data_IF_607453914584
#
_entry.id   IF_607453914584
#
_cell.length_a   1.000
_cell.length_b   1.000
_cell.length_c   1.000
_cell.angle_alpha   90.00
_cell.angle_beta   90.00
_cell.angle_gamma   90.00
#
_symmetry.space_group_name_H-M   'P 1'
#
loop_
_entity.id
_entity.type
_entity.pdbx_description
1 polymer ?
#
# COMPACT_ATOMS: atom_id res chain seq x y z
N UNK A 1 46.24 -22.93 -27.13
CA UNK A 1 46.42 -24.40 -27.94
C UNK A 1 45.87 -25.20 -27.79
N UNK A 2 44.82 -26.11 -26.51
CA UNK A 2 43.80 -27.05 -26.44
C UNK A 2 42.40 -26.12 -26.78
N UNK A 3 41.68 -24.67 -26.81
CA UNK A 3 40.63 -24.31 -26.97
C UNK A 3 40.93 -24.24 -28.14
N UNK A 4 41.69 -23.28 -29.27
CA UNK A 4 41.51 -23.41 -30.54
C UNK A 4 41.48 -24.77 -31.13
N UNK A 5 41.76 -25.83 -30.79
CA UNK A 5 42.16 -26.96 -31.76
C UNK A 5 40.62 -27.80 -31.65
N UNK A 6 39.43 -27.66 -30.04
CA UNK A 6 38.44 -27.64 -30.01
C UNK A 6 37.43 -26.29 -30.84
N UNK A 7 37.88 -25.64 -30.61
CA UNK A 7 36.93 -24.37 -31.86
C UNK A 7 36.95 -24.34 -33.14
N UNK A 8 38.19 -25.08 -33.70
CA UNK A 8 38.83 -24.71 -35.26
C UNK A 8 38.34 -26.44 -35.53
N UNK A 9 37.82 -27.73 -34.81
CA UNK A 9 37.39 -28.67 -35.37
C UNK A 9 36.51 -29.07 -36.16
N UNK A 10 36.57 -29.80 -37.64
CA UNK A 10 36.33 -30.06 -38.50
C UNK A 10 35.01 -31.07 -38.00
N UNK A 11 33.66 -30.17 -38.16
CA UNK A 11 32.60 -31.02 -37.55
C UNK A 11 31.77 -31.35 -39.16
N UNK A 12 30.93 -32.44 -38.73
CA UNK A 12 30.66 -32.87 -40.24
C UNK A 12 29.19 -32.22 -40.19
N UNK A 13 28.52 -31.97 -41.41
CA UNK A 13 27.01 -30.91 -41.22
C UNK A 13 26.10 -31.58 -41.18
N UNK A 14 26.01 -32.79 -41.45
CA UNK A 14 25.16 -33.77 -40.93
C UNK A 14 24.97 -33.93 -39.37
N UNK A 15 26.12 -33.70 -38.36
CA UNK A 15 26.29 -33.61 -36.81
C UNK A 15 25.41 -32.59 -36.65
N UNK A 16 25.71 -31.07 -37.64
CA UNK A 16 25.18 -30.16 -37.04
C UNK A 16 23.66 -30.06 -37.79
N UNK A 17 23.44 -30.75 -38.77
CA UNK A 17 21.85 -30.99 -38.64
C UNK A 17 21.00 -31.40 -37.34
N UNK A 18 21.76 -32.51 -37.28
CA UNK A 18 21.09 -33.46 -35.52
C UNK A 18 21.31 -32.32 -34.85
N UNK A 19 21.72 -32.05 -34.35
CA UNK A 19 22.04 -30.89 -33.22
C UNK A 19 20.81 -30.19 -33.11
N UNK A 20 20.91 -29.70 -34.38
CA UNK A 20 19.92 -28.29 -34.50
C UNK A 20 18.73 -28.90 -34.29
N UNK A 21 17.95 -30.21 -34.86
CA UNK A 21 16.76 -30.49 -34.69
C UNK A 21 16.66 -31.21 -33.18
N UNK A 22 17.98 -31.83 -32.72
CA UNK A 22 17.91 -32.03 -31.44
C UNK A 22 17.70 -30.89 -30.01
N UNK A 23 18.03 -29.82 -30.57
CA UNK A 23 17.75 -28.69 -30.10
C UNK A 23 16.29 -27.66 -30.12
N UNK A 24 16.04 -27.62 -31.35
CA UNK A 24 14.98 -27.54 -31.28
C UNK A 24 13.57 -28.56 -30.97
N UNK A 25 13.81 -29.58 -30.49
CA UNK A 25 12.83 -30.54 -29.86
C UNK A 25 13.36 -30.41 -28.64
N UNK A 26 13.92 -30.19 -28.15
CA UNK A 26 14.48 -29.85 -26.66
C UNK A 26 14.31 -28.60 -26.03
N UNK A 27 13.64 -27.07 -27.08
CA UNK A 27 13.51 -26.51 -26.90
C UNK A 27 11.76 -26.29 -26.92
N UNK A 28 11.22 -26.96 -27.15
CA UNK A 28 9.46 -27.31 -27.13
C UNK A 28 9.53 -28.03 -25.99
N UNK A 29 9.96 -28.85 -25.35
CA UNK A 29 10.02 -29.75 -24.67
C UNK A 29 10.07 -28.94 -23.06
N UNK A 30 11.31 -27.95 -23.27
CA UNK A 30 11.54 -27.20 -22.41
C UNK A 30 10.51 -25.65 -21.85
N UNK A 31 9.99 -25.47 -23.44
CA UNK A 31 8.66 -24.28 -23.41
C UNK A 31 7.45 -25.12 -22.84
N UNK A 32 7.31 -26.70 -22.83
CA UNK A 32 6.06 -26.78 -22.85
C UNK A 32 5.85 -27.28 -20.89
N UNK A 33 7.06 -27.91 -20.34
CA UNK A 33 7.64 -27.34 -19.00
C UNK A 33 7.49 -26.28 -18.45
N UNK A 34 7.72 -25.14 -19.39
CA UNK A 34 7.70 -24.11 -18.42
C UNK A 34 6.30 -23.96 -18.70
N UNK A 35 5.51 -23.63 -19.68
CA UNK A 35 4.29 -23.32 -19.77
C UNK A 35 3.14 -24.17 -19.00
N UNK A 36 3.37 -25.16 -18.68
CA UNK A 36 2.52 -25.91 -17.87
C UNK A 36 2.77 -25.42 -16.51
N UNK A 37 4.43 -25.62 -16.15
CA UNK A 37 4.19 -24.70 -14.31
C UNK A 37 3.81 -23.64 -14.65
N UNK A 38 4.03 -22.89 -15.21
CA UNK A 38 3.14 -21.52 -15.46
C UNK A 38 1.75 -21.35 -14.92
N UNK A 39 1.28 -22.12 -15.64
CA UNK A 39 -0.60 -22.15 -15.62
C UNK A 39 -0.46 -23.30 -14.41
N UNK A 40 0.11 -23.50 -13.61
CA UNK A 40 -0.65 -24.08 -12.64
C UNK A 40 -0.63 -25.84 -11.80
N UNK A 41 -0.44 -26.44 -13.54
CA UNK A 41 -0.57 -27.68 -13.10
C UNK A 41 0.61 -28.40 -12.56
N UNK A 42 1.63 -28.27 -12.60
CA UNK A 42 2.61 -28.82 -11.67
C UNK A 42 2.81 -30.11 -11.82
N UNK A 43 2.68 -30.65 -13.20
CA UNK A 43 2.94 -32.15 -13.67
C UNK A 43 4.41 -32.49 -13.83
N UNK A 44 5.39 -31.41 -13.63
CA UNK A 44 6.96 -31.79 -13.76
C UNK A 44 7.54 -31.57 -12.10
N UNK A 45 6.48 -31.10 -11.15
CA UNK A 45 7.31 -30.92 -9.99
C UNK A 45 8.62 -30.28 -9.97
N UNK A 46 9.51 -30.29 -9.10
CA UNK A 46 11.01 -29.75 -9.11
C UNK A 46 11.55 -29.33 -10.44
N UNK A 47 11.36 -30.47 -11.83
CA UNK A 47 11.87 -30.14 -12.68
C UNK A 47 11.52 -29.06 -13.69
N UNK A 48 9.75 -28.87 -13.08
CA UNK A 48 8.96 -27.84 -13.69
C UNK A 48 9.46 -26.20 -13.02
N UNK A 49 9.53 -26.31 -11.54
CA UNK A 49 10.41 -25.29 -10.62
C UNK A 49 11.66 -24.88 -11.55
N UNK A 50 12.86 -25.99 -11.79
CA UNK A 50 13.82 -25.04 -12.18
C UNK A 50 13.73 -25.21 -13.99
N UNK A 51 13.20 -25.38 -14.14
CA UNK A 51 12.85 -24.56 -15.46
C UNK A 51 12.49 -23.61 -15.80
N UNK A 52 11.64 -23.43 -15.22
CA UNK A 52 10.70 -21.83 -15.00
C UNK A 52 12.17 -21.08 -14.30
N UNK A 53 12.87 -21.38 -13.13
CA UNK A 53 14.30 -20.25 -12.82
C UNK A 53 15.14 -19.83 -14.09
N UNK A 54 15.69 -20.94 -15.25
CA UNK A 54 16.47 -21.07 -16.18
C UNK A 54 15.79 -20.20 -16.89
N UNK A 55 14.29 -20.46 -17.13
CA UNK A 55 13.59 -19.22 -18.12
C UNK A 55 13.49 -17.73 -17.51
N UNK A 56 13.95 -17.95 -16.06
CA UNK A 56 13.97 -16.21 -15.91
C UNK A 56 15.21 -15.60 -15.44
N UNK A 57 16.37 -16.51 -15.65
CA UNK A 57 17.70 -16.33 -15.18
C UNK A 57 18.09 -15.15 -15.93
N UNK A 58 17.82 -15.10 -17.26
CA UNK A 58 18.17 -13.54 -18.36
C UNK A 58 17.69 -11.95 -17.42
N UNK A 59 16.05 -12.34 -17.04
CA UNK A 59 15.12 -11.35 -16.62
C UNK A 59 16.16 -11.36 -14.91
N UNK A 60 16.38 -11.84 -14.46
CA UNK A 60 17.01 -12.03 -13.30
C UNK A 60 18.38 -11.12 -13.07
N UNK A 61 19.14 -11.49 -14.46
CA UNK A 61 20.54 -10.61 -14.95
C UNK A 61 20.24 -9.14 -14.94
N UNK A 62 19.52 -8.69 -15.64
CA UNK A 62 19.27 -7.58 -16.03
C UNK A 62 18.51 -6.88 -14.79
N UNK A 63 17.71 -7.60 -13.56
CA UNK A 63 17.34 -6.83 -12.71
C UNK A 63 18.42 -6.49 -11.67
N UNK A 64 19.44 -7.20 -11.76
CA UNK A 64 20.38 -7.67 -10.20
C UNK A 64 21.76 -6.03 -11.20
N UNK A 65 21.67 -5.78 -12.94
CA UNK A 65 22.31 -4.50 -13.15
C UNK A 65 21.45 -3.40 -12.88
N UNK A 66 19.81 -3.45 -12.58
CA UNK A 66 19.84 -2.33 -12.84
C UNK A 66 19.43 -1.86 -11.13
N UNK A 67 19.78 -0.33 -11.20
CA UNK A 67 19.58 0.93 -10.01
C UNK A 67 18.15 -0.02 -9.43
N UNK A 68 17.92 0.17 -7.84
CA UNK A 68 17.24 -0.48 -7.34
C UNK A 68 16.15 0.66 -7.13
N UNK A 69 15.11 1.41 -8.43
CA UNK A 69 14.60 2.14 -8.35
C UNK A 69 12.80 1.91 -7.14
N UNK A 70 12.59 1.06 -6.44
CA UNK A 70 11.56 0.54 -5.79
C UNK A 70 10.90 1.75 -4.85
N UNK A 71 11.48 2.45 -4.38
CA UNK A 71 11.44 3.57 -3.54
C UNK A 71 10.89 4.89 -4.41
N UNK A 72 11.92 4.96 -5.56
CA UNK A 72 11.79 6.28 -6.23
C UNK A 72 10.33 6.52 -7.00
N UNK A 73 9.69 7.35 -6.99
CA UNK A 73 8.39 7.62 -7.62
C UNK A 73 8.15 7.32 -9.22
N UNK A 74 7.18 7.07 -9.39
CA UNK A 74 6.79 6.62 -10.70
C UNK A 74 6.97 7.26 -11.66
N UNK A 75 7.41 8.88 -11.61
CA UNK A 75 7.43 9.98 -12.29
C UNK A 75 8.74 10.55 -11.69
N UNK A 76 9.95 10.20 -11.70
CA UNK A 76 11.17 10.72 -10.20
C UNK A 76 11.12 12.18 -11.12
N UNK A 77 11.23 12.44 -12.52
CA UNK A 77 11.54 13.90 -12.49
C UNK A 77 10.17 14.68 -13.14
N UNK A 78 9.51 14.43 -13.02
CA UNK A 78 7.59 15.39 -12.77
C UNK A 78 7.90 16.52 -11.94
N UNK A 79 8.71 16.77 -10.72
CA UNK A 79 8.23 18.10 -10.54
C UNK A 79 9.47 18.36 -10.54
N UNK A 80 9.66 19.81 -10.47
CA UNK A 80 10.56 20.85 -10.80
C UNK A 80 11.41 21.23 -9.36
N UNK A 81 12.41 20.99 -8.92
CA UNK A 81 13.33 21.57 -8.02
C UNK A 81 13.18 20.86 -7.01
N UNK A 82 13.94 21.13 -5.87
CA UNK A 82 14.24 20.43 -4.41
C UNK A 82 13.04 20.31 -4.03
N UNK A 83 12.70 19.38 -2.75
CA UNK A 83 11.46 18.46 -2.36
C UNK A 83 11.26 19.60 -1.14
N UNK A 84 9.83 19.63 -0.54
CA UNK A 84 9.48 20.70 0.56
C UNK A 84 7.84 21.33 0.26
N UNK A 85 7.47 21.66 0.78
CA UNK A 85 6.14 22.68 1.17
C UNK A 85 6.23 23.79 -0.08
N UNK A 86 5.36 23.85 -1.42
CA UNK A 86 5.38 24.83 -2.26
C UNK A 86 3.82 25.50 -1.84
N UNK A 87 3.88 26.79 -2.15
CA UNK A 87 2.12 27.01 -1.21
C UNK A 87 1.91 28.61 -2.85
N UNK A 88 0.73 28.81 -2.84
CA UNK A 88 0.21 29.75 -3.85
C UNK A 88 -0.25 31.09 -3.42
N UNK A 89 -0.25 31.49 -2.32
CA UNK A 89 -0.63 32.61 -1.38
C UNK A 89 -0.02 32.86 -0.23
N UNK A 90 0.38 34.46 -0.28
CA UNK A 90 1.27 34.64 1.05
C UNK A 90 0.92 34.15 2.31
N UNK A 91 0.19 33.73 2.91
CA UNK A 91 -0.49 33.09 4.66
C UNK A 91 -1.24 31.82 4.06
N UNK A 92 -1.32 30.79 4.66
CA UNK A 92 -2.19 29.98 4.83
C UNK A 92 -3.71 30.48 5.79
N UNK A 93 -4.76 29.50 5.14
CA UNK A 93 -5.97 29.74 5.92
C UNK A 93 -6.11 29.70 6.75
N UNK A 94 -6.64 30.48 8.41
CA UNK A 94 -6.61 30.86 9.20
C UNK A 94 -7.40 29.51 9.95
N UNK A 95 -7.93 28.13 9.32
CA UNK A 95 -9.34 27.74 9.58
C UNK A 95 -8.39 26.38 9.05
N UNK A 96 -7.25 25.67 9.57
CA UNK A 96 -6.40 25.00 9.24
C UNK A 96 -6.17 23.87 10.57
N UNK A 97 -6.85 23.25 11.25
CA UNK A 97 -6.43 23.02 12.89
C UNK A 97 -6.30 21.68 12.40
N UNK A 98 -5.10 21.56 13.29
CA UNK A 98 -4.22 20.37 13.44
C UNK A 98 -3.20 19.76 13.11
N UNK A 99 -2.73 18.95 12.72
CA UNK A 99 -1.18 18.49 12.48
C UNK A 99 -1.48 17.25 11.03
N UNK A 100 -0.40 17.42 10.65
CA UNK A 100 -0.12 16.06 9.21
C UNK A 100 1.03 15.50 9.99
N UNK A 101 0.37 14.17 9.83
CA UNK A 101 1.60 13.27 9.91
C UNK A 101 2.15 12.91 8.11
N UNK A 102 3.26 13.16 8.51
CA UNK A 102 4.07 13.28 6.22
C UNK A 102 5.01 11.63 6.70
N UNK A 103 4.55 11.38 5.97
CA UNK A 103 5.26 9.96 6.10
C UNK A 103 6.33 9.60 4.02
N UNK A 104 7.41 9.44 4.26
CA UNK A 104 7.75 9.64 3.03
C UNK A 104 9.37 8.89 3.34
N UNK A 105 9.51 8.73 1.81
CA UNK A 105 11.04 7.90 1.69
C UNK A 105 11.89 9.27 1.47
N UNK A 106 12.80 9.77 2.11
CA UNK A 106 13.90 10.66 2.08
C UNK A 106 15.59 10.26 1.56
N UNK A 107 15.24 10.71 -0.40
CA UNK A 107 16.38 10.72 -0.67
C UNK A 107 17.80 10.59 -0.94
N UNK A 108 17.92 11.75 0.26
CA UNK A 108 19.28 12.37 -0.01
C UNK A 108 20.20 11.61 1.55
N UNK A 109 18.58 10.81 2.53
CA UNK A 109 19.21 10.22 3.72
C UNK A 109 19.03 8.74 3.51
N UNK A 110 18.40 8.49 2.41
CA UNK A 110 18.27 7.03 2.06
C UNK A 110 17.98 6.40 3.10
N UNK A 111 16.51 6.66 3.21
CA UNK A 111 15.90 6.45 4.18
C UNK A 111 14.43 6.56 4.06
N UNK A 112 13.58 6.15 4.89
CA UNK A 112 11.84 6.45 5.23
C UNK A 112 12.11 7.36 6.78
N UNK A 113 11.45 8.23 6.42
CA UNK A 113 11.22 9.64 7.44
C UNK A 113 9.50 9.66 7.58
N UNK A 114 9.14 9.83 8.79
CA UNK A 114 7.91 10.20 9.29
C UNK A 114 8.34 11.38 10.46
N UNK A 115 7.25 12.46 10.00
CA UNK A 115 7.67 14.44 10.23
C UNK A 115 5.84 14.60 10.68
N UNK A 116 5.98 15.11 11.78
CA UNK A 116 4.91 15.66 12.44
C UNK A 116 4.90 17.18 12.16
N UNK A 117 4.05 17.90 11.34
CA UNK A 117 3.76 19.12 10.90
C UNK A 117 2.71 19.59 11.66
N UNK A 118 2.53 21.23 11.80
CA UNK A 118 1.89 21.75 12.55
C UNK A 118 0.87 22.35 11.35
N UNK A 119 -0.10 22.19 11.24
CA UNK A 119 -0.67 23.05 9.65
C UNK A 119 -1.36 24.39 9.90
N UNK A 120 -0.98 25.17 11.55
CA UNK A 120 -1.00 26.62 11.42
C UNK A 120 -0.31 27.05 10.55
N UNK A 121 1.28 26.60 10.27
CA UNK A 121 2.23 27.52 9.70
C UNK A 121 2.98 26.19 8.91
N UNK A 122 2.80 25.21 8.90
CA UNK A 122 3.78 23.78 8.46
C UNK A 122 5.29 23.96 8.75
N UNK A 123 5.15 24.24 10.13
CA UNK A 123 6.13 23.81 11.12
C UNK A 123 6.20 22.48 11.46
N UNK A 124 7.87 22.18 11.37
CA UNK A 124 7.72 20.65 11.64
C UNK A 124 8.56 20.36 13.51
N UNK A 125 7.21 20.08 14.01
CA UNK A 125 7.24 19.53 15.54
C UNK A 125 8.27 18.82 15.69
N UNK A 126 8.08 17.50 14.86
CA UNK A 126 8.84 16.44 15.02
C UNK A 126 9.64 15.63 13.91
N UNK A 127 10.61 14.73 14.11
CA UNK A 127 10.64 13.68 12.96
C UNK A 127 11.26 12.20 13.48
N UNK A 128 10.66 11.33 13.00
CA UNK A 128 11.26 10.45 13.40
C UNK A 128 12.01 9.60 12.67
N UNK A 129 13.06 8.83 12.97
CA UNK A 129 13.83 8.35 11.89
C UNK A 129 13.91 6.78 11.95
N UNK A 130 13.16 5.80 11.68
CA UNK A 130 13.14 4.31 12.36
C UNK A 130 14.02 4.22 11.40
N UNK A 131 14.92 2.85 11.69
CA UNK A 131 15.83 2.34 11.33
C UNK A 131 15.54 0.63 10.88
N UNK A 132 15.01 0.64 9.93
CA UNK A 132 14.47 -0.77 9.17
C UNK A 132 15.39 -2.04 9.68
N UNK A 133 17.04 -2.03 9.24
CA UNK A 133 17.74 -3.24 9.67
C UNK A 133 17.90 -3.03 10.99
N UNK A 134 17.55 -2.38 12.10
CA UNK A 134 17.82 -2.62 13.97
C UNK A 134 16.35 -3.02 13.97
N UNK A 135 14.95 -2.80 13.16
CA UNK A 135 14.07 -2.79 13.74
C UNK A 135 13.62 -4.43 13.24
N UNK A 136 14.50 -4.84 12.17
CA UNK A 136 13.62 -6.40 11.77
C UNK A 136 14.92 -7.06 11.89
N UNK A 137 16.14 -6.52 12.77
CA UNK A 137 17.01 -7.53 12.77
C UNK A 137 17.08 -9.24 13.46
N UNK A 138 16.60 -9.52 14.21
CA UNK A 138 15.48 -10.97 14.65
C UNK A 138 14.40 -10.71 14.33
N UNK A 139 13.75 -10.11 12.70
CA UNK A 139 12.74 -10.76 12.63
C UNK A 139 12.06 -11.95 12.07
N UNK A 140 11.13 -12.76 11.83
CA UNK A 140 11.07 -13.88 11.12
C UNK A 140 11.69 -13.53 9.51
N UNK A 141 12.25 -14.71 9.11
CA UNK A 141 12.06 -15.26 7.78
C UNK A 141 11.75 -16.12 6.45
N UNK A 142 11.03 -17.00 7.63
CA UNK A 142 10.19 -18.52 6.85
C UNK A 142 9.13 -17.99 6.42
N UNK A 143 8.49 -16.65 6.06
CA UNK A 143 7.91 -16.38 5.18
C UNK A 143 7.83 -17.14 3.94
N UNK A 144 6.69 -17.49 3.23
CA UNK A 144 6.87 -17.91 1.52
C UNK A 144 6.24 -16.35 0.78
N UNK A 145 7.42 -16.10 -0.25
CA UNK A 145 6.85 -15.17 -0.90
C UNK A 145 7.03 -13.67 -0.87
N UNK A 146 7.73 -13.41 0.35
CA UNK A 146 8.52 -12.52 1.14
C UNK A 146 9.60 -11.84 -0.11
N UNK A 147 9.58 -10.70 0.10
CA UNK A 147 10.60 -9.71 -0.67
C UNK A 147 11.57 -9.35 0.68
N UNK A 148 12.48 -10.52 1.05
CA UNK A 148 13.43 -9.55 2.23
C UNK A 148 14.62 -8.11 2.21
N UNK A 149 14.68 -8.23 1.04
CA UNK A 149 15.35 -7.21 0.26
C UNK A 149 14.85 -5.77 0.49
N UNK A 150 13.44 -5.26 0.67
CA UNK A 150 13.37 -4.51 1.33
C UNK A 150 13.26 -4.45 2.66
N UNK A 151 14.19 -4.91 3.48
CA UNK A 151 14.46 -5.08 5.17
C UNK A 151 15.80 -4.29 5.15
N UNK A 152 16.10 -3.05 4.53
CA UNK A 152 16.90 -2.60 5.09
C UNK A 152 16.59 -1.19 4.74
N UNK A 153 17.49 -0.17 5.19
CA UNK A 153 17.04 1.31 5.37
C UNK A 153 17.09 2.12 4.21
N UNK A 154 17.22 1.64 2.82
CA UNK A 154 17.48 1.70 2.06
C UNK A 154 16.15 2.18 0.78
N UNK A 155 15.18 1.22 1.54
CA UNK A 155 14.11 0.34 0.83
C UNK A 155 12.99 0.07 1.36
N UNK A 156 13.34 -0.09 2.87
CA UNK A 156 11.78 0.03 3.50
C UNK A 156 11.11 0.73 3.74
N UNK A 157 9.74 0.90 3.66
CA UNK A 157 8.67 1.97 3.56
C UNK A 157 8.01 1.92 4.91
N UNK A 158 7.62 3.34 5.49
CA UNK A 158 6.68 3.39 6.45
C UNK A 158 5.40 3.67 6.17
N UNK A 159 4.53 2.45 6.17
CA UNK A 159 2.95 2.59 5.60
C UNK A 159 1.76 2.99 6.09
N UNK A 160 1.66 3.96 6.50
CA UNK A 160 0.30 4.51 7.21
C UNK A 160 0.35 4.71 8.91
N UNK A 161 1.48 5.22 8.94
CA UNK A 161 1.35 5.19 10.82
C UNK A 161 0.03 5.93 11.38
N UNK A 162 0.78 5.26 12.41
CA UNK A 162 -0.72 5.74 13.18
C UNK A 162 0.14 6.19 14.65
N UNK A 163 -0.27 7.38 14.93
CA UNK A 163 0.18 8.09 15.96
C UNK A 163 -0.28 8.09 17.21
N UNK A 164 0.59 7.98 18.43
CA UNK A 164 -0.27 7.77 19.29
C UNK A 164 0.02 8.78 20.37
N UNK A 165 -0.86 8.99 21.43
CA UNK A 165 -1.06 10.75 22.10
C UNK A 165 0.63 10.61 22.98
N UNK A 166 1.12 9.58 23.32
CA UNK A 166 2.45 9.75 23.94
C UNK A 166 3.58 9.95 22.79
N UNK A 167 3.38 10.11 21.78
CA UNK A 167 4.23 10.17 20.50
C UNK A 167 4.93 9.01 19.77
N UNK A 168 4.44 7.96 20.64
CA UNK A 168 4.69 6.59 19.22
C UNK A 168 4.05 6.74 18.32
N UNK A 169 4.76 5.71 17.57
CA UNK A 169 4.36 5.43 16.00
C UNK A 169 3.49 3.90 15.80
N UNK A 170 2.82 2.88 15.81
CA UNK A 170 2.14 2.21 15.31
C UNK A 170 2.50 2.42 13.28
N UNK A 171 3.65 1.34 12.88
CA UNK A 171 4.35 1.27 11.73
C UNK A 171 4.64 0.20 11.04
N UNK A 172 3.90 0.02 9.63
CA UNK A 172 5.10 -1.17 9.02
C UNK A 172 4.92 -0.93 7.86
N UNK A 173 5.83 -1.74 6.90
CA UNK A 173 5.99 -1.62 5.44
C UNK A 173 4.50 -2.57 4.83
N UNK A 174 4.47 -2.92 3.42
CA UNK A 174 3.16 -3.56 2.82
C UNK A 174 3.62 -4.64 3.00
N UNK A 175 3.02 -6.07 3.81
CA UNK A 175 3.27 -7.49 3.96
C UNK A 175 4.75 -7.15 4.87
N UNK A 176 4.62 -6.70 6.23
CA UNK A 176 5.52 -6.39 7.08
C UNK A 176 5.64 -6.55 8.13
N UNK A 177 6.20 -7.38 9.00
CA UNK A 177 5.54 -7.32 10.54
C UNK A 177 5.31 -5.77 11.05
N UNK A 178 4.75 -5.80 11.64
CA UNK A 178 4.07 -4.39 12.62
C UNK A 178 5.07 -4.16 13.75
N UNK A 179 5.28 -2.82 14.05
CA UNK A 179 6.21 -2.28 14.87
C UNK A 179 5.29 -1.09 15.90
N UNK A 180 5.34 -1.13 16.96
CA UNK A 180 5.53 0.17 17.74
C UNK A 180 6.54 0.89 17.93
N UNK A 181 6.93 1.96 17.64
CA UNK A 181 8.21 2.70 18.07
C UNK A 181 8.01 4.00 18.35
N UNK A 182 8.93 4.15 19.57
CA UNK A 182 9.27 5.37 20.31
C UNK A 182 9.59 6.43 19.89
N UNK A 183 8.97 7.90 20.10
CA UNK A 183 9.55 9.02 19.49
C UNK A 183 10.81 9.39 18.71
N UNK A 184 11.89 8.59 19.18
CA UNK A 184 13.51 8.27 18.98
C UNK A 184 13.43 7.37 17.72
N UNK A 185 11.99 6.72 17.12
CA UNK A 185 12.22 5.97 16.34
C UNK A 185 13.25 4.43 17.04
N UNK A 186 12.74 3.98 17.98
CA UNK A 186 13.44 3.12 18.55
C UNK A 186 12.55 1.84 18.31
N UNK A 187 12.69 0.50 18.76
CA UNK A 187 11.76 -0.44 18.80
C UNK A 187 11.17 -0.75 20.04
N UNK A 188 9.68 -0.66 20.55
CA UNK A 188 8.88 -0.81 21.52
C UNK A 188 9.12 -1.83 21.60
N UNK A 189 7.98 -2.24 20.25
CA UNK A 189 7.75 -3.63 20.34
C UNK A 189 8.09 -4.42 18.66
N UNK A 190 7.66 -5.87 18.43
CA UNK A 190 7.65 -6.40 17.15
C UNK A 190 6.54 -7.71 17.30
N UNK A 191 5.82 -7.21 15.99
CA UNK A 191 5.22 -8.54 16.25
C UNK A 191 4.86 -8.90 14.57
N UNK A 192 5.58 -10.60 14.47
CA UNK A 192 6.31 -10.79 13.27
C UNK A 192 5.25 -12.32 12.82
N UNK A 193 4.08 -12.41 13.57
CA UNK A 193 3.35 -13.90 13.58
C UNK A 193 2.56 -14.29 12.29
N UNK A 194 1.88 -12.78 11.45
CA UNK A 194 1.16 -12.83 10.34
C UNK A 194 1.86 -11.21 9.43
N UNK A 195 1.45 -11.53 8.36
CA UNK A 195 1.51 -10.20 7.96
C UNK A 195 0.46 -9.65 7.77
N UNK A 196 1.56 -7.90 8.00
CA UNK A 196 0.57 -6.57 7.95
C UNK A 196 0.97 -5.80 6.82
N UNK A 197 -0.31 -5.21 6.06
CA UNK A 197 -0.70 -4.71 5.33
C UNK A 197 -1.15 -3.60 5.37
N UNK A 198 -1.08 -2.30 4.09
CA UNK A 198 -1.97 -1.22 3.53
C UNK A 198 -2.42 -0.25 4.83
N UNK A 199 -3.53 -0.04 5.24
CA UNK A 199 -4.32 0.70 6.41
C UNK A 199 -3.74 0.22 7.56
N UNK A 200 -3.80 1.62 8.52
CA UNK A 200 -3.70 1.11 9.80
C UNK A 200 -4.95 2.12 10.51
N UNK A 201 -5.57 2.11 10.65
CA UNK A 201 -7.07 2.86 11.21
C UNK A 201 -7.67 2.98 12.35
N UNK A 202 -7.93 4.05 13.41
CA UNK A 202 -7.77 4.28 14.59
C UNK A 202 -9.19 4.09 14.78
N UNK A 203 -9.84 3.09 16.10
CA UNK A 203 -11.13 2.68 15.91
C UNK A 203 -12.01 3.40 17.14
N UNK A 204 -11.21 4.50 17.64
CA UNK A 204 -12.13 5.28 18.66
C UNK A 204 -12.02 4.86 19.66
N UNK A 205 -11.39 4.04 20.25
CA UNK A 205 -11.41 3.79 21.38
C UNK A 205 -10.67 3.07 22.40
N UNK A 206 -9.11 3.48 21.32
CA UNK A 206 -7.99 3.09 21.96
C UNK A 206 -7.23 2.30 21.23
N UNK A 207 -7.99 1.25 20.51
CA UNK A 207 -7.13 0.60 19.33
C UNK A 207 -7.19 0.65 17.49
N UNK A 208 -7.06 -0.28 17.01
CA UNK A 208 -6.85 0.08 15.65
C UNK A 208 -7.45 -0.98 14.76
N UNK A 209 -7.54 -0.75 13.36
CA UNK A 209 -8.04 -1.89 12.65
C UNK A 209 -6.89 -1.77 11.42
N UNK A 210 -6.73 -2.90 10.86
CA UNK A 210 -5.50 -3.27 10.51
C UNK A 210 -6.08 -4.64 9.79
N UNK A 211 -5.67 -4.52 8.07
CA UNK A 211 -5.58 -5.71 7.14
C UNK A 211 -4.69 -6.67 7.86
N UNK A 212 -4.87 -7.40 7.24
CA UNK A 212 -3.70 -8.75 7.85
C UNK A 212 -3.81 -9.84 6.73
N UNK A 213 -2.93 -11.03 6.88
CA UNK A 213 -3.00 -12.40 6.58
C UNK A 213 -2.61 -13.66 6.39
N UNK A 214 -4.07 -14.35 6.40
CA UNK A 214 -4.09 -15.71 7.44
C UNK A 214 -3.11 -16.66 6.06
N UNK A 215 -1.98 -16.68 6.30
CA UNK A 215 -1.17 -17.72 5.52
C UNK A 215 -0.63 -18.66 6.17
N UNK A 216 -0.56 -20.34 5.75
CA UNK A 216 -1.37 -20.66 4.60
C UNK A 216 -3.06 -20.70 5.05
N UNK A 217 -3.86 -20.47 3.89
CA UNK A 217 -5.34 -20.32 3.96
C UNK A 217 -5.87 -22.00 4.22
N UNK A 218 -6.51 -21.68 5.74
CA UNK A 218 -7.56 -23.28 5.73
C UNK A 218 -8.83 -23.32 5.26
N UNK A 219 -8.99 -22.68 3.95
CA UNK A 219 -10.03 -22.71 2.94
C UNK A 219 -9.87 -24.09 2.42
N UNK A 220 -10.55 -25.34 2.11
CA UNK A 220 -10.88 -26.22 1.15
C UNK A 220 -10.20 -25.61 -0.28
N UNK A 221 -8.98 -26.01 -1.00
CA UNK A 221 -9.17 -25.99 -2.61
C UNK A 221 -8.40 -24.99 -2.61
N UNK A 222 -7.80 -24.19 -1.55
CA UNK A 222 -6.47 -23.06 -1.75
C UNK A 222 -5.02 -23.88 -1.45
N UNK A 223 -4.62 -23.52 -2.46
CA UNK A 223 -2.89 -23.70 -2.36
C UNK A 223 -2.19 -22.59 -1.40
N UNK A 224 -1.23 -23.37 -0.79
CA UNK A 224 -0.19 -22.38 0.17
C UNK A 224 -0.08 -20.78 0.00
N UNK A 225 -0.16 -20.35 -1.63
CA UNK A 225 0.11 -19.12 -2.07
C UNK A 225 -1.52 -18.08 -1.73
N UNK A 226 -1.99 -18.53 -1.60
CA UNK A 226 -3.33 -17.82 -1.42
C UNK A 226 -3.50 -16.91 -0.27
N UNK A 227 -3.65 -15.47 -0.57
CA UNK A 227 -3.43 -14.41 0.20
C UNK A 227 -4.91 -14.69 1.14
N UNK A 228 -4.90 -14.84 2.03
CA UNK A 228 -6.42 -14.43 2.86
C UNK A 228 -6.41 -13.65 3.71
N UNK A 229 -7.47 -12.46 2.69
CA UNK A 229 -7.43 -11.13 3.24
C UNK A 229 -8.51 -11.72 5.30
N UNK A 230 -7.69 -11.06 6.16
CA UNK A 230 -8.48 -10.77 7.41
C UNK A 230 -8.68 -9.29 8.19
N UNK A 231 -9.67 -9.00 8.55
CA UNK A 231 -10.01 -8.29 9.37
C UNK A 231 -9.38 -8.37 10.67
N UNK A 232 -8.55 -7.28 10.83
CA UNK A 232 -7.70 -7.44 11.89
C UNK A 232 -7.78 -6.04 12.88
N UNK A 233 -8.60 -6.29 14.31
CA UNK A 233 -8.57 -5.07 15.45
C UNK A 233 -7.62 -5.53 16.71
N UNK A 234 -6.70 -4.77 16.67
CA UNK A 234 -5.38 -4.68 17.65
C UNK A 234 -5.54 -3.45 18.69
N UNK A 235 -4.63 -3.75 20.26
CA UNK A 235 -4.80 -2.81 21.31
C UNK A 235 -3.13 -2.29 20.54
N UNK A 236 -2.47 -0.75 20.78
CA UNK A 236 -1.18 0.09 20.66
C UNK A 236 -0.23 -0.80 21.30
N UNK A 237 -0.58 -2.15 22.49
CA UNK A 237 0.09 -2.97 23.28
C UNK A 237 0.42 -4.23 22.32
N UNK A 238 0.17 -4.22 21.48
CA UNK A 238 -0.18 -5.31 20.13
C UNK A 238 -0.47 -6.53 20.17
N UNK A 239 -1.42 -6.57 21.49
CA UNK A 239 -2.89 -7.39 21.34
C UNK A 239 -3.53 -7.75 20.38
N UNK A 240 -3.87 -8.54 19.87
CA UNK A 240 -5.31 -8.82 19.04
C UNK A 240 -6.63 -8.79 19.90
N UNK A 241 -7.58 -7.63 19.55
CA UNK A 241 -8.81 -8.05 20.32
C UNK A 241 -9.87 -8.79 19.46
N UNK A 242 -9.75 -8.62 18.11
CA UNK A 242 -10.62 -9.12 17.18
C UNK A 242 -9.84 -9.48 16.18
N UNK A 243 -10.25 -10.82 15.15
CA UNK A 243 -9.84 -11.76 13.92
C UNK A 243 -10.97 -11.84 13.04
N UNK A 244 -11.25 -11.72 12.02
CA UNK A 244 -12.00 -12.37 10.89
C UNK A 244 -11.86 -12.73 9.76
N UNK A 245 -11.89 -13.46 8.90
CA UNK A 245 -11.19 -14.01 7.49
C UNK A 245 -12.40 -12.87 6.23
N UNK A 246 -12.54 -12.14 5.84
CA UNK A 246 -12.76 -11.80 4.96
C UNK A 246 -13.59 -12.62 3.88
N UNK A 247 -12.43 -13.61 3.55
CA UNK A 247 -13.36 -15.18 2.36
C UNK A 247 -14.39 -16.32 3.27
N UNK A 248 -13.94 -16.03 4.76
CA UNK A 248 -14.74 -16.46 5.37
C UNK A 248 -16.70 -15.82 5.22
N UNK A 249 -16.35 -14.53 5.52
CA UNK A 249 -17.89 -13.60 5.58
C UNK A 249 -18.10 -13.87 3.99
N UNK A 250 -17.67 -13.77 3.24
CA UNK A 250 -18.30 -13.85 1.91
C UNK A 250 -18.66 -15.23 1.78
N UNK A 251 -18.20 -16.44 1.84
CA UNK A 251 -18.76 -17.80 2.34
C UNK A 251 -19.87 -17.94 2.77
N UNK A 252 -20.31 -17.44 4.26
CA UNK A 252 -20.92 -17.26 5.17
C UNK A 252 -22.39 -16.48 4.18
N UNK A 253 -22.21 -15.49 3.74
CA UNK A 253 -23.21 -14.61 3.17
C UNK A 253 -23.50 -14.74 1.52
N UNK A 254 -23.18 -15.70 1.70
CA UNK A 254 -23.50 -16.30 0.34
C UNK A 254 -23.07 -16.20 -1.43
N UNK A 255 -21.71 -15.21 -0.58
CA UNK A 255 -21.05 -14.60 -2.06
C UNK A 255 -19.38 -15.65 -2.37
N UNK A 256 -19.83 -17.09 -2.14
CA UNK A 256 -18.87 -17.73 -2.58
C UNK A 256 -18.09 -18.21 -3.91
N UNK A 257 -19.05 -17.97 -4.85
CA UNK A 257 -18.85 -17.30 -6.37
C UNK A 257 -17.73 -15.75 -6.73
N UNK A 258 -17.64 -15.10 -5.85
CA UNK A 258 -16.60 -14.31 -5.85
C UNK A 258 -15.43 -14.43 -5.06
N UNK A 259 -15.32 -15.70 -4.18
CA UNK A 259 -14.18 -15.98 -4.01
C UNK A 259 -13.99 -17.09 -4.91
N UNK A 260 -14.38 -18.45 -4.95
CA UNK A 260 -14.17 -19.44 -6.11
C UNK A 260 -15.12 -19.09 -7.20
N UNK A 261 -14.59 -19.29 -8.39
CA UNK A 261 -15.61 -19.09 -9.88
C UNK A 261 -14.99 -20.18 -10.28
N UNK A 262 -16.08 -20.87 -11.80
CA UNK A 262 -15.39 -21.67 -12.29
C UNK A 262 -14.06 -21.79 -12.49
N UNK A 263 -13.26 -20.91 -12.79
CA UNK A 263 -11.42 -20.90 -13.73
C UNK A 263 -10.94 -20.78 -11.94
N UNK A 264 -9.83 -21.05 -12.50
CA UNK A 264 -8.61 -20.95 -11.07
C UNK A 264 -8.68 -19.61 -10.66
N UNK A 265 -8.80 -19.37 -8.90
CA UNK A 265 -8.62 -18.25 -8.35
C UNK A 265 -7.69 -17.50 -8.22
N UNK A 266 -7.62 -16.25 -8.02
CA UNK A 266 -6.82 -15.40 -7.79
C UNK A 266 -6.05 -15.48 -6.74
N UNK A 267 -4.86 -15.65 -6.78
CA UNK A 267 -3.62 -15.72 -5.34
C UNK A 267 -4.30 -14.72 -3.92
N UNK A 268 -4.71 -13.39 -4.63
CA UNK A 268 -5.19 -12.54 -3.67
C UNK A 268 -6.54 -12.03 -4.66
N UNK A 269 -7.75 -12.31 -4.07
CA UNK A 269 -8.95 -12.39 -4.96
C UNK A 269 -9.25 -10.80 -4.21
N UNK A 270 -8.80 -10.25 -2.93
CA UNK A 270 -10.06 -9.01 -2.58
C UNK A 270 -8.93 -8.16 -2.08
N UNK A 271 -7.82 -8.16 -2.01
CA UNK A 271 -6.42 -7.13 -2.22
C UNK A 271 -7.52 -5.88 -1.05
N UNK A 272 -7.58 -6.42 0.31
CA UNK A 272 -7.87 -5.58 1.19
C UNK A 272 -6.95 -4.50 1.56
N UNK A 273 -7.50 -3.34 1.22
CA UNK A 273 -6.73 -2.10 1.25
C UNK A 273 -6.74 -1.43 2.22
N UNK A 274 -7.92 -0.69 2.87
CA UNK A 274 -8.78 0.16 3.92
C UNK A 274 -9.71 -0.60 4.33
N UNK A 275 -9.79 -0.47 6.10
CA UNK A 275 -10.70 -0.80 6.49
C UNK A 275 -11.22 0.56 7.57
N UNK A 276 -12.27 1.41 7.38
CA UNK A 276 -12.52 2.49 8.22
C UNK A 276 -13.66 1.50 9.00
N UNK A 277 -13.38 2.12 9.76
CA UNK A 277 -14.42 2.11 11.24
C UNK A 277 -15.13 3.36 11.40
N UNK A 278 -16.66 3.01 11.56
CA UNK A 278 -17.60 4.48 12.06
C UNK A 278 -17.74 4.67 13.10
N UNK A 279 -16.99 5.63 13.66
CA UNK A 279 -17.01 6.23 14.90
C UNK A 279 -18.11 5.84 15.45
N UNK A 280 -19.15 6.46 15.29
CA UNK A 280 -20.69 7.03 15.76
C UNK A 280 -21.42 5.99 15.27
N UNK A 281 -23.03 6.30 16.15
CA UNK A 281 -24.10 5.65 14.79
C UNK A 281 -24.53 6.88 14.22
N UNK A 282 -25.15 6.52 12.86
CA UNK A 282 -25.43 6.75 11.59
C UNK A 282 -26.92 6.70 11.23
N UNK A 283 -27.46 7.71 10.46
CA UNK A 283 -28.85 6.52 9.68
C UNK A 283 -28.62 5.32 8.73
N UNK A 284 -27.51 5.20 8.39
CA UNK A 284 -27.15 4.61 7.45
C UNK A 284 -26.04 2.99 8.39
N UNK A 285 -24.94 3.46 8.82
CA UNK A 285 -24.39 2.37 10.20
C UNK A 285 -24.45 2.77 11.33
N UNK A 286 -24.01 1.58 12.02
CA UNK A 286 -23.78 1.56 13.52
C UNK A 286 -22.40 1.67 13.86
N UNK A 287 -21.96 2.90 15.28
CA UNK A 287 -20.54 2.62 15.80
C UNK A 287 -20.30 1.22 15.54
N UNK A 288 -19.14 1.08 15.36
CA UNK A 288 -18.08 -0.13 15.18
C UNK A 288 -18.25 -0.98 13.93
N UNK A 289 -19.70 -0.69 12.92
CA UNK A 289 -19.49 -1.18 11.49
C UNK A 289 -18.23 -0.61 10.77
N UNK A 290 -17.81 -1.16 10.12
CA UNK A 290 -16.57 -1.47 9.32
C UNK A 290 -16.74 -0.84 7.95
N UNK A 291 -16.17 0.16 6.76
CA UNK A 291 -16.49 0.37 5.28
C UNK A 291 -15.08 -0.66 5.17
N UNK A 292 -14.86 -1.81 4.38
CA UNK A 292 -14.05 -2.15 3.16
C UNK A 292 -13.76 -2.13 2.03
N UNK A 293 -12.26 -1.74 1.82
CA UNK A 293 -12.00 -1.50 0.50
C UNK A 293 -11.57 -2.47 -0.13
N UNK A 294 -12.02 -3.00 -0.97
CA UNK A 294 -11.55 -4.21 -1.56
C UNK A 294 -11.46 -3.51 -3.56
N UNK A 295 -9.91 -3.25 -3.28
CA UNK A 295 -9.30 -3.06 -4.93
C UNK A 295 -9.43 -4.24 -5.98
N UNK A 296 -9.82 -5.22 -5.75
CA UNK A 296 -9.58 -6.16 -6.86
C UNK A 296 -11.03 -6.02 -7.80
N UNK A 297 -11.73 -5.95 -6.60
CA UNK A 297 -13.51 -6.37 -7.04
C UNK A 297 -13.78 -5.34 -7.77
N UNK A 298 -13.05 -3.76 -7.49
CA UNK A 298 -13.86 -2.20 -7.50
C UNK A 298 -15.00 -2.17 -6.36
N UNK A 299 -15.07 -2.91 -5.20
CA UNK A 299 -16.34 -2.83 -4.30
C UNK A 299 -15.92 -2.17 -3.18
N UNK A 300 -16.87 -1.76 -2.38
CA UNK A 300 -16.98 -1.09 -1.08
C UNK A 300 -18.03 -2.02 -0.17
N UNK A 301 -17.62 -2.19 0.93
CA UNK A 301 -17.94 -3.26 1.78
C UNK A 301 -18.75 -2.65 3.22
N UNK A 302 -20.07 -2.68 3.76
CA UNK A 302 -20.23 -2.29 5.11
C UNK A 302 -20.55 -3.48 5.85
N UNK A 303 -19.46 -3.87 6.81
CA UNK A 303 -19.40 -5.24 7.63
C UNK A 303 -19.43 -4.58 8.98
N UNK A 304 -20.55 -5.53 9.55
CA UNK A 304 -21.32 -5.23 11.24
C UNK A 304 -20.14 -6.71 12.29
N UNK A 305 -18.89 -6.51 12.58
CA UNK A 305 -18.19 -7.26 13.61
C UNK A 305 -19.32 -8.01 14.71
N UNK A 306 -20.25 -6.99 15.32
CA UNK A 306 -20.74 -7.46 16.35
C UNK A 306 -22.09 -8.95 15.59
N UNK A 307 -22.39 -8.30 14.37
CA UNK A 307 -23.48 -9.65 13.85
C UNK A 307 -22.96 -10.50 13.00
N UNK A 308 -21.48 -10.58 12.82
CA UNK A 308 -20.92 -10.80 11.27
C UNK A 308 -21.35 -10.87 9.96
N UNK A 309 -22.06 -10.22 9.56
CA UNK A 309 -22.87 -9.51 8.96
C UNK A 309 -22.49 -8.69 7.80
N UNK A 310 -22.31 -8.84 6.56
CA UNK A 310 -22.09 -7.79 5.31
C UNK A 310 -23.56 -7.05 5.49
N UNK A 311 -23.60 -5.58 5.92
CA UNK A 311 -25.08 -4.90 6.04
C UNK A 311 -25.33 -3.87 4.65
N UNK A 312 -24.28 -3.84 3.37
CA UNK A 312 -24.07 -3.56 2.57
C UNK A 312 -22.74 -3.29 1.52
N UNK A 313 -23.20 -3.46 0.14
CA UNK A 313 -22.21 -3.46 -0.48
C UNK A 313 -22.29 -2.98 -1.88
N UNK A 314 -20.98 -2.30 -2.59
CA UNK A 314 -21.41 -1.53 -3.98
C UNK A 314 -20.30 -2.29 -4.63
N UNK A 315 -19.95 -2.29 -5.69
CA UNK A 315 -19.41 -2.47 -7.01
C UNK A 315 -18.98 -0.96 -8.00
N UNK A 316 -18.08 -0.46 -7.63
CA UNK A 316 -17.91 0.98 -8.34
C UNK A 316 -19.20 1.99 -8.31
N UNK A 317 -18.90 3.13 -8.68
CA UNK A 317 -18.43 2.79 -10.08
C UNK A 317 -16.80 3.43 -10.24
N UNK A 318 -15.93 3.36 -8.96
CA UNK A 318 -14.51 3.68 -8.55
C UNK A 318 -13.82 2.57 -9.15
N UNK A 319 -13.20 2.50 -9.36
CA UNK A 319 -12.02 0.70 -10.07
C UNK A 319 -10.57 1.03 -9.18
N UNK A 320 -10.07 -0.01 -8.73
CA UNK A 320 -8.73 -0.41 -8.12
C UNK A 320 -8.50 0.80 -7.02
N UNK A 321 -9.90 1.16 -6.63
CA UNK A 321 -9.89 2.33 -5.36
C UNK A 321 -8.80 1.81 -4.34
N UNK A 322 -8.36 2.70 -3.60
CA UNK A 322 -8.26 2.47 -1.91
C UNK A 322 -8.64 3.08 -1.05
N UNK A 323 -8.32 4.09 -0.75
CA UNK A 323 -8.84 4.94 1.19
C UNK A 323 -10.43 5.31 0.42
N UNK A 324 -11.23 5.04 1.74
CA UNK A 324 -12.06 5.08 2.27
C UNK A 324 -12.90 5.91 3.45
N UNK A 325 -14.06 7.10 3.16
CA UNK A 325 -13.21 7.37 4.88
C UNK A 325 -15.25 7.92 5.18
N UNK A 326 -15.42 7.98 6.03
CA UNK A 326 -17.01 8.30 6.23
C UNK A 326 -16.46 10.02 6.70
N UNK A 327 -17.27 10.74 5.52
CA UNK A 327 -17.19 12.45 5.50
C UNK A 327 -18.32 12.89 6.16
N UNK A 328 -19.43 12.56 6.61
CA UNK A 328 -20.74 12.89 7.11
C UNK A 328 -21.51 11.90 7.29
N UNK A 329 -22.74 12.25 8.10
CA UNK A 329 -23.60 10.79 8.39
C UNK A 329 -24.57 10.32 6.97
N UNK A 330 -24.60 10.69 6.18
CA UNK A 330 -25.13 9.94 4.76
C UNK A 330 -23.67 9.84 3.78
N UNK A 331 -23.04 10.46 3.57
CA UNK A 331 -21.87 10.09 2.57
C UNK A 331 -20.25 9.18 3.14
N UNK A 332 -20.10 8.48 2.08
CA UNK A 332 -18.41 7.64 2.40
C UNK A 332 -17.77 8.84 0.66
N UNK A 333 -16.38 8.93 1.59
CA UNK A 333 -14.86 9.24 0.15
C UNK A 333 -14.68 7.69 -0.28
N UNK A 334 -14.36 7.63 -1.70
CA UNK A 334 -13.61 6.68 -2.14
C UNK A 334 -12.86 7.33 -2.77
N UNK A 335 -11.54 7.25 -2.52
CA UNK A 335 -10.06 7.27 -3.26
C UNK A 335 -10.26 6.10 -4.95
N UNK A 336 -10.56 6.94 -5.40
CA UNK A 336 -10.93 6.30 -7.01
C UNK A 336 -9.22 6.69 -7.77
N UNK A 337 -8.32 5.25 -7.68
CA UNK A 337 -7.54 5.14 -8.67
C UNK A 337 -7.69 5.56 -10.08
N UNK A 338 -9.12 4.69 -10.77
CA UNK A 338 -9.34 5.06 -12.08
C UNK A 338 -8.40 3.79 -12.76
N UNK A 339 -7.79 2.87 -12.65
CA UNK A 339 -7.16 2.10 -13.27
C UNK A 339 -7.75 1.35 -14.09
N UNK A 340 -7.26 0.90 -15.55
CA UNK A 340 -7.84 0.11 -16.48
C UNK A 340 -6.65 -0.91 -16.68
N UNK A 341 -6.71 -1.86 -17.22
CA UNK A 341 -5.63 -2.93 -17.85
C UNK A 341 -6.63 -3.58 -19.16
N UNK A 342 -6.25 -3.25 -20.07
CA UNK A 342 -6.66 -3.56 -21.49
C UNK A 342 -6.08 -4.93 -21.99
N UNK A 343 -4.61 -5.28 -21.29
CA UNK A 343 -3.91 -6.45 -21.63
C UNK A 343 -2.75 -5.35 -22.76
N UNK A 344 -2.30 -4.09 -22.44
CA UNK A 344 -1.21 -3.80 -22.63
C UNK A 344 -0.47 -2.43 -21.37
N UNK A 345 -0.77 -3.55 -20.19
CA UNK A 345 -0.32 -2.48 -18.77
C UNK A 345 -1.51 -1.62 -18.07
N UNK A 346 -0.97 -1.42 -16.69
CA UNK A 346 -2.08 -0.47 -15.91
C UNK A 346 -1.60 1.27 -16.74
N UNK A 347 -2.92 2.06 -16.57
CA UNK A 347 -2.99 2.96 -16.72
C UNK A 347 -3.84 3.99 -16.23
N UNK A 348 -4.21 5.20 -15.95
CA UNK A 348 -4.90 5.72 -15.12
C UNK A 348 -5.88 5.89 -16.40
N UNK A 349 -7.36 6.00 -16.14
CA UNK A 349 -7.77 6.52 -17.14
C UNK A 349 -8.59 7.84 -16.97
N UNK A 350 -8.05 8.79 -17.44
CA UNK A 350 -8.44 10.18 -16.98
C UNK A 350 -7.15 10.49 -16.21
N UNK A 351 -7.93 10.62 -14.91
CA UNK A 351 -7.52 11.11 -13.14
C UNK A 351 -7.82 10.37 -12.52
N UNK A 352 -7.00 9.89 -11.75
CA UNK A 352 -7.44 9.65 -9.83
C UNK A 352 -7.87 10.67 -9.25
N UNK A 353 -9.01 10.15 -8.72
CA UNK A 353 -9.81 11.28 -7.89
C UNK A 353 -10.69 10.58 -6.93
N UNK A 354 -11.00 11.66 -6.06
CA UNK A 354 -11.93 11.39 -4.88
C UNK A 354 -13.28 11.68 -4.81
N UNK A 355 -14.12 10.27 -4.69
CA UNK A 355 -15.41 10.12 -5.29
C UNK A 355 -16.36 10.23 -3.87
N UNK A 356 -17.59 10.81 -4.21
CA UNK A 356 -18.07 10.70 -2.84
C UNK A 356 -19.74 9.94 -3.02
N UNK A 357 -19.76 8.88 -2.28
CA UNK A 357 -21.44 8.08 -2.67
C UNK A 357 -22.03 8.61 -0.94
N UNK A 358 -23.17 9.02 -1.75
CA UNK A 358 -24.11 9.34 -0.91
C UNK A 358 -25.23 8.55 -0.97
N UNK A 359 -25.88 8.10 0.82
CA UNK A 359 -26.53 6.53 0.69
C UNK A 359 -27.91 7.43 1.30
N UNK A 360 -28.10 9.05 1.15
CA UNK A 360 -29.31 9.42 0.99
C UNK A 360 -30.47 9.36 -0.44
N UNK A 361 -29.37 9.34 -1.35
CA UNK A 361 -30.04 9.63 -2.94
C UNK A 361 -29.31 8.42 -3.34
N UNK A 362 -28.46 7.53 -3.48
CA UNK A 362 -27.91 6.49 -3.90
C UNK A 362 -27.21 7.05 -5.00
N UNK A 363 -26.20 8.37 -5.13
CA UNK A 363 -25.81 8.95 -6.14
C UNK A 363 -24.19 8.98 -5.88
N UNK A 364 -23.49 8.92 -7.07
CA UNK A 364 -22.03 9.50 -6.96
C UNK A 364 -21.66 10.72 -7.44
N UNK A 365 -20.89 11.30 -6.77
CA UNK A 365 -20.45 12.53 -6.88
C UNK A 365 -18.65 12.93 -7.04
N UNK A 366 -18.27 14.00 -8.02
CA UNK A 366 -16.61 13.89 -8.04
C UNK A 366 -16.31 15.69 -7.63
N UNK A 367 -16.86 16.05 -6.35
CA UNK A 367 -16.51 17.60 -6.20
C UNK A 367 -15.63 18.32 -6.47
N UNK A 368 -14.26 17.27 -6.46
CA UNK A 368 -12.88 17.70 -6.79
C UNK A 368 -12.45 17.77 -7.95
N UNK A 369 -13.27 16.72 -8.91
CA UNK A 369 -12.67 16.54 -9.84
C UNK A 369 -11.59 17.39 -10.86
N UNK A 370 -12.32 18.85 -11.30
CA UNK A 370 -11.45 19.72 -11.47
C UNK A 370 -10.39 20.53 -11.29
N UNK A 371 -10.13 20.27 -9.75
CA UNK A 371 -9.01 20.13 -8.78
C UNK A 371 -7.77 19.03 -10.00
N UNK A 372 -8.63 17.74 -9.13
CA UNK A 372 -7.70 16.61 -9.85
C UNK A 372 -6.92 16.68 -11.62
N UNK A 373 -8.19 16.99 -12.14
CA UNK A 373 -7.96 17.34 -13.68
C UNK A 373 -6.55 18.55 -13.40
N UNK A 374 -7.06 19.49 -13.12
CA UNK A 374 -5.80 20.61 -13.21
C UNK A 374 -4.31 20.43 -12.56
N UNK A 375 -4.48 19.63 -11.33
CA UNK A 375 -3.47 19.21 -11.13
C UNK A 375 -2.53 18.04 -11.37
N UNK A 376 -3.21 17.56 -12.48
CA UNK A 376 -2.54 15.99 -12.94
C UNK A 376 -2.67 15.27 -12.10
N UNK A 377 -3.89 14.94 -11.13
CA UNK A 377 -3.53 13.73 -9.85
C UNK A 377 -3.50 12.28 -11.23
N UNK A 378 -2.38 11.36 -10.74
CA UNK A 378 -1.81 10.12 -11.33
C UNK A 378 -1.33 9.61 -10.23
N UNK A 379 -2.05 8.58 -9.58
CA UNK A 379 -1.47 7.38 -9.03
C UNK A 379 -2.26 6.01 -9.36
N UNK A 380 -1.60 5.11 -10.10
CA UNK A 380 -2.45 3.87 -10.22
C UNK A 380 -2.63 3.06 -8.99
N UNK A 381 -1.77 3.08 -8.06
CA UNK A 381 -1.93 2.28 -6.75
C UNK A 381 -1.48 3.23 -5.70
N UNK A 382 -2.02 3.14 -4.69
CA UNK A 382 -2.38 3.69 -3.13
C UNK A 382 -2.76 5.43 -3.85
N UNK A 383 -2.65 5.69 -2.83
CA UNK A 383 -3.09 6.90 -2.65
C UNK A 383 -4.36 7.23 -1.43
N UNK A 384 -4.18 8.04 -0.57
CA UNK A 384 -5.09 8.55 0.26
C UNK A 384 -5.66 10.03 0.05
N UNK A 385 -6.96 10.31 0.96
CA UNK A 385 -7.59 11.04 0.98
C UNK A 385 -8.51 11.77 2.13
N UNK A 386 -7.84 12.73 2.95
CA UNK A 386 -8.22 12.76 4.54
C UNK A 386 -9.42 13.98 4.36
N UNK A 387 -10.27 14.15 4.59
CA UNK A 387 -11.08 15.48 5.30
C UNK A 387 -10.38 16.14 6.45
N UNK A 388 -10.75 17.06 7.03
CA UNK A 388 -10.49 18.30 7.80
C UNK A 388 -12.40 18.19 8.37
N UNK A 389 -12.11 18.85 10.03
CA UNK A 389 -13.31 19.01 9.83
C UNK A 389 -14.09 20.30 9.72
N UNK A 390 -13.10 21.20 9.06
CA UNK A 390 -13.90 21.89 8.24
C UNK A 390 -13.85 21.93 6.67
N UNK A 391 -14.17 20.75 6.30
CA UNK A 391 -14.28 20.46 5.02
C UNK A 391 -13.07 20.50 4.01
N UNK A 392 -11.63 20.80 4.30
CA UNK A 392 -10.57 20.91 3.58
C UNK A 392 -9.99 19.50 3.38
N UNK A 393 -9.26 19.11 2.25
CA UNK A 393 -8.61 17.75 1.81
C UNK A 393 -7.51 17.94 1.99
N UNK A 394 -6.70 16.81 2.31
CA UNK A 394 -5.48 16.95 2.25
C UNK A 394 -5.34 15.42 1.24
N UNK A 395 -4.95 15.90 0.24
CA UNK A 395 -4.21 14.44 -0.54
C UNK A 395 -3.31 13.94 -1.08
N UNK A 396 -3.07 12.66 -0.78
CA UNK A 396 -1.84 11.74 -0.98
C UNK A 396 -1.68 11.27 -2.31
N UNK A 397 -1.02 11.82 -3.57
CA UNK A 397 -0.64 11.49 -4.87
C UNK A 397 0.59 10.64 -4.43
N UNK A 398 0.56 9.16 -4.24
CA UNK A 398 1.54 8.62 -3.53
C UNK A 398 2.48 7.91 -4.55
N UNK A 399 2.24 7.27 -5.72
CA UNK A 399 3.11 7.09 -6.49
C UNK A 399 4.09 8.23 -7.09
N UNK A 400 3.92 9.46 -7.08
CA UNK A 400 3.94 10.74 -7.84
C UNK A 400 5.43 11.38 -6.73
N UNK A 401 4.95 10.96 -5.25
CA UNK A 401 5.49 11.31 -4.30
C UNK A 401 5.25 13.15 -3.89
N UNK A 402 4.27 13.28 -4.36
CA UNK A 402 3.16 14.36 -3.81
C UNK A 402 2.10 14.33 -2.65
N UNK A 403 1.51 15.52 -1.57
CA UNK A 403 0.83 15.45 -0.97
C UNK A 403 0.14 16.81 -1.22
N UNK A 404 -0.88 17.09 -1.55
CA UNK A 404 -1.80 18.59 -2.10
C UNK A 404 -3.15 18.93 -0.81
N UNK A 405 -2.80 19.97 -0.78
CA UNK A 405 -4.30 20.59 0.43
C UNK A 405 -5.03 21.68 -0.18
N UNK A 406 -6.23 21.40 -0.55
CA UNK A 406 -7.71 22.03 -1.06
C UNK A 406 -9.03 22.33 0.21
N UNK A 407 -9.08 23.70 -0.52
CA UNK A 407 -10.39 24.24 0.21
C UNK A 407 -11.30 23.31 -0.18
N UNK A 408 -12.45 23.44 0.86
CA UNK A 408 -14.06 22.87 0.53
C UNK A 408 -14.38 22.99 -1.36
N UNK A 409 -13.93 24.28 -1.48
CA UNK A 409 -14.36 24.16 -2.92
C UNK A 409 -13.67 23.42 -3.97
N UNK A 410 -12.71 23.26 -3.46
CA UNK A 410 -11.40 22.52 -4.44
C UNK A 410 -10.38 23.75 -4.55
N UNK A 411 -10.01 24.55 -4.39
CA UNK A 411 -9.11 25.69 -4.77
C UNK A 411 -7.74 24.83 -3.88
N UNK A 412 -6.48 25.23 -4.68
CA UNK A 412 -5.38 24.71 -4.26
C UNK A 412 -4.82 25.90 -2.80
N UNK A 413 -4.43 25.29 -2.27
CA UNK A 413 -3.56 25.57 -0.81
C UNK A 413 -2.29 25.82 -1.05
N UNK A 414 -1.99 24.55 -0.66
CA UNK A 414 -0.45 23.72 -0.34
C UNK A 414 -0.26 22.29 -1.07
N UNK A 415 1.15 22.50 -1.38
CA UNK A 415 1.40 20.89 -1.84
C UNK A 415 3.05 20.61 -1.30
N UNK A 416 3.33 19.14 -0.56
CA UNK A 416 4.43 18.78 -0.52
C UNK A 416 4.79 17.74 -1.56
N UNK A 417 6.48 18.18 -2.06
CA UNK A 417 6.98 17.42 -3.41
C UNK A 417 8.05 16.82 -2.54
N UNK A 418 7.89 15.18 -2.92
CA UNK A 418 9.10 14.56 -1.80
C UNK A 418 10.31 14.38 -3.38
N UNK A 419 10.66 15.51 -3.56
CA UNK A 419 11.95 15.56 -3.98
C UNK A 419 13.77 15.49 -3.69
N UNK A 420 14.01 14.66 -3.94
CA UNK A 420 15.89 15.30 -3.07
C UNK A 420 16.40 16.56 -3.78
N UNK A 421 17.62 16.54 -2.82
CA UNK A 421 18.31 17.81 -3.36
C UNK A 421 18.99 18.19 -4.81
N UNK A 422 18.64 17.16 -5.94
CA UNK A 422 18.84 16.89 -7.06
C UNK A 422 17.72 16.72 -7.71
N UNK A 423 16.45 17.24 -7.26
CA UNK A 423 15.10 17.14 -7.82
C UNK A 423 14.74 15.71 -8.62
N UNK A 424 15.49 14.52 -7.87
CA UNK A 424 14.88 13.25 -8.14
C UNK A 424 13.69 13.27 -7.27
N UNK A 425 12.08 12.58 -7.57
CA UNK A 425 10.99 12.51 -6.65
C UNK A 425 11.15 10.61 -6.07
N UNK A 426 10.73 11.21 -4.90
CA UNK A 426 10.49 9.65 -4.14
C UNK A 426 8.97 9.62 -3.85
N UNK A 427 8.61 8.08 -3.33
CA UNK A 427 7.35 7.76 -2.98
C UNK A 427 7.01 8.36 -1.42
N UNK A 428 5.89 7.98 -1.29
CA UNK A 428 5.13 8.55 -0.14
C UNK A 428 4.82 7.37 0.92
N UNK A 429 4.39 7.25 1.90
CA UNK A 429 3.93 6.22 2.81
C UNK A 429 2.39 6.70 3.50
N UNK A 430 1.96 7.01 2.64
CA UNK A 430 0.36 7.04 3.55
C UNK A 430 0.35 8.28 4.57
N UNK A 431 0.72 9.45 4.35
CA UNK A 431 0.33 10.11 5.16
C UNK A 431 -1.16 10.65 5.61
N UNK A 432 -0.87 11.14 6.68
CA UNK A 432 -2.64 11.85 7.53
C UNK A 432 -2.77 12.50 8.14
N UNK A 433 -4.23 13.33 8.04
CA UNK A 433 -4.09 14.07 8.91
C UNK A 433 -4.16 13.79 10.63
N UNK A 434 -4.14 14.74 11.31
CA UNK A 434 -4.30 14.70 12.65
C UNK A 434 -5.07 15.53 13.65
N UNK A 435 -6.35 15.04 14.32
CA UNK A 435 -6.89 16.26 14.85
C UNK A 435 -6.09 16.94 16.13
N UNK A 436 -6.49 17.98 16.24
CA UNK A 436 -5.86 18.85 16.82
C UNK A 436 -5.43 18.32 18.25
N UNK A 437 -6.57 18.13 19.00
CA UNK A 437 -6.27 17.30 20.14
C UNK A 437 -4.98 15.88 20.27
N UNK A 438 -5.30 15.70 19.43
CA UNK A 438 -4.50 14.97 18.96
C UNK A 438 -2.94 14.87 19.10
N UNK A 439 -2.54 15.65 17.96
CA UNK A 439 -1.61 16.26 17.81
C UNK A 439 -0.81 17.23 18.70
N UNK A 440 -1.66 18.05 19.70
CA UNK A 440 -1.29 18.66 20.78
C UNK A 440 -1.08 18.43 21.90
N UNK A 441 -1.40 16.87 22.15
CA UNK A 441 -0.97 16.27 23.20
C UNK A 441 0.16 15.34 22.86
N UNK A 442 0.41 14.64 21.62
CA UNK A 442 1.23 14.46 21.07
C UNK A 442 2.51 15.29 21.31
N UNK A 443 2.69 16.59 20.73
CA UNK A 443 3.63 17.46 20.72
C UNK A 443 3.83 17.75 21.99
N UNK A 444 3.40 17.68 22.97
CA UNK A 444 3.44 18.23 24.36
C UNK A 444 4.02 17.12 25.01
N UNK A 445 4.00 15.50 24.52
CA UNK A 445 5.00 14.40 25.09
C UNK A 445 6.08 14.25 24.51
N UNK A 446 6.66 14.52 23.07
CA UNK A 446 7.57 15.39 22.46
C UNK A 446 8.54 15.42 22.87
N UNK A 447 7.80 17.06 22.96
CA UNK A 447 8.83 18.00 23.82
C UNK A 447 9.87 17.44 24.86
N UNK A 448 9.08 16.39 25.85
CA UNK A 448 10.40 16.12 26.75
C UNK A 448 11.22 14.81 26.51
N UNK A 449 11.19 14.72 24.97
CA UNK A 449 12.01 13.73 24.76
C UNK A 449 13.47 13.76 24.26
N UNK A 450 15.13 13.78 24.72
CA UNK A 450 15.81 14.21 24.21
C UNK A 450 16.04 12.81 23.24
N UNK A 451 16.66 12.83 21.67
CA UNK A 451 16.54 11.91 20.83
C UNK A 451 17.50 12.20 20.47
N UNK A 452 18.78 11.60 19.93
CA UNK A 452 20.27 11.54 19.15
C UNK A 452 19.85 12.34 18.33
N UNK A 453 19.20 11.99 17.14
CA UNK A 453 18.92 11.96 15.72
C UNK A 453 17.74 12.64 15.41
N UNK A 454 17.17 13.49 15.75
CA UNK A 454 15.93 14.66 15.96
C UNK A 454 16.35 15.78 15.30
N UNK A 455 17.55 16.07 15.14
CA UNK A 455 18.32 17.36 14.49
C UNK A 455 19.17 17.01 13.24
#
# INVERSE_FOLDING_TARGET
>A
MKLERLLFHKIELWLVGLLLVAAAIGAIIFGAIVYDTSKGKARFGPIGNAAVAVARALWTLEEVLEEDTRVQSNAPDRFDGAGGWKFDQDALPDDLPGYILLSRHDGDLRRHVVELYDLTDLSLVHRWMPDAEKLLADARRDWNWMDYTAWQREAWRGIHPLLLENGDLIVKDHYAPLFRISACGERVWMKDDVHYHHSTEPDGEGGFWIPTLATPSDLPGTEDWFLEDVMTRMSPDGEVLFQRSLAKVYIKSGFYHRVFAAGLHANDPFHLNDIEPALEDGPFWKKGDLFLSLRRYSTIIQYRPSTDEIIWMKDGPWMDQHDVDIVDDHTISVFNNNVINTGNGREVRDVSEVLFYDFETDTVSSPFRQAMETYWVNTPTEGLADFLPTGHMILEEENAGRLLLFSPEGKFIATFINNNSEGVGFRMGWSRYIPEALGANAEAALAGQDCALTR
#
